data_IF_035941972773
#
_entry.id   IF_035941972773
#
_cell.length_a   1.000
_cell.length_b   1.000
_cell.length_c   1.000
_cell.angle_alpha   90.00
_cell.angle_beta   90.00
_cell.angle_gamma   90.00
#
_symmetry.space_group_name_H-M   'P 1'
#
loop_
_entity.id
_entity.type
_entity.pdbx_description
1 polymer ?
#
# COMPACT_ATOMS: atom_id res chain seq x y z
N UNK A 1 -6.67 -12.30 -0.42
CA UNK A 1 -7.11 -11.11 -0.52
C UNK A 1 -6.25 -10.54 0.51
N UNK A 2 -5.43 -9.47 0.25
CA UNK A 2 -4.67 -9.00 1.35
C UNK A 2 -6.00 -7.50 1.01
N UNK A 3 -7.63 -7.71 1.77
CA UNK A 3 -8.18 -6.54 1.59
C UNK A 3 -7.23 -5.65 2.81
N UNK A 4 -6.91 -4.54 3.05
CA UNK A 4 -6.47 -3.49 3.19
C UNK A 4 -7.35 -3.19 3.40
N UNK A 5 -8.67 -3.63 3.91
CA UNK A 5 -9.95 -2.43 4.56
C UNK A 5 -9.13 -0.87 4.75
N UNK A 6 -9.27 -0.17 3.67
CA UNK A 6 -8.83 1.47 4.17
C UNK A 6 -9.81 1.58 4.93
N UNK A 7 -10.93 1.18 5.19
CA UNK A 7 -12.48 1.63 5.56
C UNK A 7 -12.20 1.90 7.37
N UNK A 8 -11.81 0.96 8.25
CA UNK A 8 -11.24 0.91 9.33
C UNK A 8 -10.38 1.51 10.17
N UNK A 9 -9.07 1.52 8.99
CA UNK A 9 -7.93 2.19 9.90
C UNK A 9 -7.72 4.17 10.12
N UNK A 10 -8.39 4.53 9.36
CA UNK A 10 -8.18 6.17 9.25
C UNK A 10 -9.68 6.75 9.75
N UNK A 11 -10.46 5.87 10.17
CA UNK A 11 -11.91 6.33 10.42
C UNK A 11 -11.77 6.19 12.29
N UNK A 12 -10.56 5.28 13.03
CA UNK A 12 -10.95 5.33 14.26
C UNK A 12 -10.08 5.56 15.47
N UNK A 13 -8.95 6.63 14.50
CA UNK A 13 -7.86 7.10 15.48
C UNK A 13 -8.63 8.34 15.88
N UNK A 14 -9.51 8.76 16.02
CA UNK A 14 -10.33 10.29 16.64
C UNK A 14 -11.99 10.47 16.77
N UNK A 15 -12.38 8.82 16.67
CA UNK A 15 -14.02 9.32 16.54
C UNK A 15 -15.15 9.39 17.80
N UNK A 16 -14.28 9.53 18.78
CA UNK A 16 -14.50 10.13 19.97
C UNK A 16 -14.67 11.28 20.04
N UNK A 17 -14.19 12.42 19.69
CA UNK A 17 -13.88 13.92 19.49
C UNK A 17 -15.10 14.71 18.65
N UNK A 18 -15.68 13.58 17.70
CA UNK A 18 -15.84 13.99 16.08
C UNK A 18 -17.28 14.56 15.69
N UNK A 19 -18.11 15.25 16.19
CA UNK A 19 -19.08 16.01 16.07
C UNK A 19 -18.65 17.06 15.29
N UNK A 20 -17.44 17.50 15.42
CA UNK A 20 -17.09 19.19 14.96
C UNK A 20 -15.83 18.69 13.88
N UNK A 21 -15.74 17.73 13.53
CA UNK A 21 -14.66 16.90 12.28
C UNK A 21 -15.59 17.13 11.59
N UNK A 22 -16.93 15.83 11.85
CA UNK A 22 -17.47 15.38 10.31
C UNK A 22 -18.25 16.90 9.68
N UNK A 23 -18.56 18.44 10.11
CA UNK A 23 -18.88 18.99 9.52
C UNK A 23 -17.75 20.06 9.14
N UNK A 24 -16.35 19.93 8.77
CA UNK A 24 -15.32 20.25 7.99
C UNK A 24 -15.18 20.08 6.90
N UNK A 25 -15.67 20.94 5.83
CA UNK A 25 -15.34 21.31 4.19
C UNK A 25 -14.70 20.07 3.96
N UNK A 26 -13.23 20.50 4.72
CA UNK A 26 -12.41 20.06 4.06
C UNK A 26 -11.54 18.49 4.17
N UNK A 27 -12.40 17.81 5.11
CA UNK A 27 -12.72 16.63 5.19
C UNK A 27 -13.38 16.00 4.22
N UNK A 28 -14.44 16.66 4.33
CA UNK A 28 -15.63 16.16 3.26
C UNK A 28 -15.13 16.17 1.91
N UNK A 29 -14.76 16.91 1.10
CA UNK A 29 -13.45 16.80 0.80
C UNK A 29 -12.56 15.89 0.15
N UNK A 30 -12.46 15.69 1.00
CA UNK A 30 -10.46 14.09 1.12
C UNK A 30 -11.89 13.23 0.86
N UNK A 31 -12.87 13.11 1.48
CA UNK A 31 -13.49 11.81 1.23
C UNK A 31 -14.04 11.71 0.18
N UNK A 32 -14.77 12.63 -0.46
CA UNK A 32 -14.63 12.54 -1.92
C UNK A 32 -13.78 12.44 -2.71
N UNK A 33 -12.47 12.92 -2.37
CA UNK A 33 -11.14 12.37 -3.61
C UNK A 33 -10.95 11.31 -3.54
N UNK A 34 -10.86 10.56 -2.17
CA UNK A 34 -11.08 9.11 -1.82
C UNK A 34 -11.50 8.17 -2.98
N UNK A 35 -12.64 8.79 -2.72
CA UNK A 35 -14.01 8.28 -2.86
C UNK A 35 -13.55 8.07 -4.93
N UNK A 36 -14.01 9.39 -5.54
CA UNK A 36 -13.46 9.60 -6.95
C UNK A 36 -12.59 8.93 -7.54
N UNK A 37 -11.06 8.62 -6.54
CA UNK A 37 -10.05 7.86 -6.62
C UNK A 37 -10.03 6.34 -7.15
N UNK A 38 -10.55 6.13 -6.34
CA UNK A 38 -11.11 4.39 -6.29
C UNK A 38 -12.30 4.25 -6.94
N UNK A 39 -13.02 5.00 -7.13
CA UNK A 39 -13.81 4.79 -8.22
C UNK A 39 -13.41 4.82 -10.28
N UNK A 40 -12.79 5.74 -9.84
CA UNK A 40 -12.13 5.95 -11.09
C UNK A 40 -10.33 5.58 -11.53
N UNK A 41 -9.73 4.94 -11.09
CA UNK A 41 -8.24 4.46 -10.69
C UNK A 41 -8.08 3.98 -12.38
N UNK A 42 -9.08 3.38 -13.15
CA UNK A 42 -8.43 3.09 -14.32
C UNK A 42 -8.15 3.80 -15.39
N UNK A 43 -8.45 5.03 -15.28
CA UNK A 43 -8.72 6.54 -15.84
C UNK A 43 -7.30 6.76 -15.51
N UNK A 44 -7.11 6.72 -14.56
CA UNK A 44 -5.38 7.16 -14.13
C UNK A 44 -5.67 8.68 -13.81
N UNK A 45 -6.44 9.10 -12.88
CA UNK A 45 -6.55 11.01 -12.91
C UNK A 45 -6.04 11.30 -12.90
N UNK A 46 -5.30 12.66 -13.24
CA UNK A 46 -4.76 13.76 -13.11
C UNK A 46 -4.85 14.34 -11.71
N UNK A 47 -3.68 14.77 -11.01
CA UNK A 47 -4.38 15.63 -9.75
C UNK A 47 -4.92 16.97 -10.12
N UNK A 48 -4.70 17.57 -11.10
CA UNK A 48 -5.50 18.45 -11.14
C UNK A 48 -7.23 18.14 -11.75
N UNK A 49 -7.64 16.95 -12.17
CA UNK A 49 -8.72 16.80 -12.49
C UNK A 49 -9.24 16.25 -11.13
N UNK A 50 -8.50 15.71 -9.96
CA UNK A 50 -9.18 15.52 -8.84
C UNK A 50 -9.61 16.64 -7.74
N UNK A 51 -8.40 17.60 -8.08
CA UNK A 51 -8.74 18.94 -7.92
C UNK A 51 -9.99 19.61 -8.04
N UNK A 52 -10.02 19.55 -9.33
CA UNK A 52 -10.99 20.21 -10.00
C UNK A 52 -12.61 19.18 -9.56
N UNK A 53 -12.79 18.08 -9.27
CA UNK A 53 -13.77 17.22 -8.92
C UNK A 53 -14.17 17.94 -7.36
N UNK A 54 -13.49 18.38 -6.79
CA UNK A 54 -13.49 18.27 -5.19
C UNK A 54 -13.69 20.20 -5.06
N UNK A 55 -13.30 20.89 -6.10
CA UNK A 55 -13.57 22.54 -6.17
C UNK A 55 -12.02 22.99 -5.13
N UNK A 56 -10.91 22.21 -5.47
CA UNK A 56 -9.83 22.60 -4.65
C UNK A 56 -8.77 23.20 -5.57
N UNK A 57 -7.90 23.75 -4.85
CA UNK A 57 -6.62 24.14 -5.78
C UNK A 57 -5.64 22.79 -6.10
N UNK A 58 -4.92 23.27 -6.96
CA UNK A 58 -3.94 21.72 -6.86
C UNK A 58 -2.74 21.37 -5.87
N UNK A 59 -2.55 22.59 -5.23
CA UNK A 59 -1.37 22.20 -4.24
C UNK A 59 -2.27 22.85 -2.83
N UNK A 60 -3.11 23.07 -2.56
CA UNK A 60 -4.33 22.79 -1.07
C UNK A 60 -4.65 22.05 -1.36
N UNK A 61 -5.23 21.07 -2.63
CA UNK A 61 -5.64 19.15 -2.44
C UNK A 61 -4.73 18.42 -1.92
N UNK A 62 -3.56 18.88 -2.71
CA UNK A 62 -2.43 17.59 -1.86
C UNK A 62 -1.89 17.99 -0.91
N UNK A 63 -1.73 19.36 -0.08
CA UNK A 63 -1.38 19.55 0.91
C UNK A 63 -2.60 19.11 2.10
N UNK A 64 -3.40 19.27 1.57
CA UNK A 64 -4.71 18.74 2.79
C UNK A 64 -4.95 17.26 2.81
N UNK A 65 -4.95 16.92 1.62
CA UNK A 65 -4.94 15.39 1.33
C UNK A 65 -3.94 14.68 2.01
N UNK A 66 -2.79 14.87 2.26
CA UNK A 66 -1.40 14.32 3.02
C UNK A 66 -1.65 14.48 3.81
N UNK A 67 -2.10 15.66 5.24
CA UNK A 67 -2.79 16.23 6.21
C UNK A 67 -3.58 14.83 6.72
N UNK A 68 -4.11 14.57 6.25
CA UNK A 68 -5.78 13.85 6.38
C UNK A 68 -5.58 12.53 6.12
N UNK A 69 -4.45 12.33 5.02
CA UNK A 69 -4.48 10.36 4.50
C UNK A 69 -3.19 10.35 4.67
N UNK A 70 -2.07 10.96 5.18
CA UNK A 70 -0.73 10.88 5.41
C UNK A 70 -0.24 10.55 4.55
N UNK A 71 -0.54 10.09 2.81
CA UNK A 71 -0.06 10.06 1.96
C UNK A 71 -0.30 11.44 0.70
N UNK A 72 0.59 11.22 -0.20
CA UNK A 72 -0.24 12.05 -1.21
C UNK A 72 -1.30 11.43 -2.27
N UNK A 73 -2.17 12.30 -3.17
CA UNK A 73 -3.01 11.95 -4.03
C UNK A 73 -2.55 10.85 -4.49
N UNK A 74 -0.99 11.04 -5.38
CA UNK A 74 -0.79 9.91 -6.63
C UNK A 74 -0.46 8.88 -5.50
N UNK A 75 0.68 9.11 -4.71
CA UNK A 75 0.79 7.57 -3.91
C UNK A 75 -0.39 6.74 -3.47
N UNK A 76 -1.68 7.57 -3.03
CA UNK A 76 -2.62 7.18 -2.56
C UNK A 76 -3.70 6.05 -4.12
N UNK A 77 -2.95 7.14 -5.14
CA UNK A 77 -3.66 6.11 -6.56
C UNK A 77 -3.10 4.67 -7.02
N UNK A 78 -1.69 5.25 -6.53
CA UNK A 78 -0.52 4.40 -7.10
C UNK A 78 -0.90 2.80 -5.59
N UNK A 79 -1.15 3.32 -5.03
CA UNK A 79 -1.56 2.04 -3.77
C UNK A 79 -2.89 1.47 -4.42
N UNK A 80 -3.72 1.89 -4.80
CA UNK A 80 -4.99 1.06 -5.20
C UNK A 80 -4.80 0.30 -6.47
N UNK A 81 -4.12 1.11 -7.35
CA UNK A 81 -3.72 0.39 -8.66
C UNK A 81 -2.70 -0.74 -8.15
N UNK A 82 -1.91 -0.84 -7.23
CA UNK A 82 -0.87 -1.81 -7.08
C UNK A 82 -2.13 -2.91 -6.31
N UNK A 83 -3.37 -3.00 -5.29
CA UNK A 83 -3.29 -3.79 -5.10
C UNK A 83 -4.61 -4.17 -5.86
N UNK A 84 -5.19 -3.76 -7.06
CA UNK A 84 -5.76 -4.41 -8.17
C UNK A 84 -5.12 -5.14 -8.88
N UNK A 85 -3.70 -4.52 -9.23
CA UNK A 85 -2.61 -5.30 -10.14
C UNK A 85 -2.48 -6.64 -9.70
N UNK A 86 -2.09 -6.68 -8.11
CA UNK A 86 -2.11 -8.15 -7.51
C UNK A 86 -3.28 -9.20 -7.30
N UNK A 87 -4.37 -8.67 -7.86
CA UNK A 87 -5.52 -9.78 -7.89
C UNK A 87 -5.43 -9.68 -9.10
N UNK A 88 -5.23 -9.12 -9.74
CA UNK A 88 -5.32 -9.23 -11.64
C UNK A 88 -4.20 -9.85 -12.21
N UNK A 89 -2.90 -10.06 -11.70
CA UNK A 89 -2.21 -11.06 -12.37
C UNK A 89 -2.05 -12.11 -11.96
N UNK A 90 -2.79 -12.79 -10.99
CA UNK A 90 -3.42 -13.74 -10.64
C UNK A 90 -3.71 -15.06 -12.07
N UNK A 91 -5.13 -13.77 -12.26
CA UNK A 91 -6.63 -14.70 -13.62
C UNK A 91 -5.45 -14.13 -15.13
N UNK A 92 -4.63 -13.00 -15.05
CA UNK A 92 -4.55 -12.60 -16.25
C UNK A 92 -3.38 -13.38 -17.00
N UNK A 93 -3.65 -13.31 -18.00
CA UNK A 93 -2.37 -13.99 -19.24
C UNK A 93 -0.98 -13.82 -19.53
N UNK A 94 -1.28 -12.11 -19.50
CA UNK A 94 0.05 -11.38 -19.65
C UNK A 94 0.29 -10.82 -18.69
N UNK A 95 1.32 -9.85 -18.90
CA UNK A 95 2.00 -8.91 -18.04
C UNK A 95 1.13 -7.32 -18.57
N UNK A 96 1.30 -7.51 -20.15
CA UNK A 96 0.72 -6.68 -21.23
C UNK A 96 -0.54 -6.54 -21.25
N UNK A 97 -1.38 -7.05 -20.98
CA UNK A 97 -2.71 -7.28 -21.03
C UNK A 97 -3.58 -6.49 -19.53
N UNK A 98 -2.75 -7.17 -18.31
CA UNK A 98 -2.61 -6.77 -16.92
C UNK A 98 -2.54 -5.30 -16.67
N UNK A 99 -1.64 -4.31 -17.78
CA UNK A 99 -1.25 -3.01 -17.83
C UNK A 99 -2.37 -2.40 -18.15
N UNK A 100 -2.51 -2.64 -19.16
CA UNK A 100 -4.04 -2.23 -20.36
C UNK A 100 -5.18 -2.17 -19.44
N UNK A 101 -5.52 -2.98 -18.86
CA UNK A 101 -7.03 -3.23 -18.15
C UNK A 101 -6.63 -2.63 -16.37
N UNK A 102 -5.32 -2.35 -16.18
CA UNK A 102 -5.44 -1.02 -15.00
C UNK A 102 -5.39 0.10 -15.47
N UNK A 103 -5.33 0.55 -16.80
CA UNK A 103 -5.07 2.23 -17.27
C UNK A 103 -3.90 2.86 -16.93
N UNK A 104 -2.95 1.36 -17.28
CA UNK A 104 -1.37 1.81 -17.54
C UNK A 104 -0.97 1.85 -18.44
N UNK A 105 -0.06 3.10 -18.92
CA UNK A 105 -0.15 3.13 -20.50
C UNK A 105 0.98 2.34 -20.81
N UNK A 106 1.65 1.45 -20.24
CA UNK A 106 2.74 0.71 -20.58
C UNK A 106 3.29 -1.01 -19.51
N UNK A 107 3.45 -2.06 -19.86
CA UNK A 107 4.25 -2.66 -19.01
C UNK A 107 5.06 -2.13 -18.17
N UNK A 108 5.72 -1.26 -18.15
CA UNK A 108 7.10 -0.15 -17.66
C UNK A 108 6.34 0.22 -16.38
N UNK A 109 5.16 0.87 -16.71
CA UNK A 109 4.80 1.28 -15.58
C UNK A 109 3.97 0.30 -14.38
N UNK A 110 3.73 -1.08 -14.97
CA UNK A 110 3.07 -1.70 -13.78
C UNK A 110 4.32 -2.13 -13.35
N UNK A 111 5.58 -2.25 -13.92
CA UNK A 111 6.97 -2.58 -13.37
C UNK A 111 7.18 -1.79 -12.37
N UNK A 112 7.51 -0.89 -12.74
CA UNK A 112 7.81 0.21 -11.52
C UNK A 112 7.33 0.33 -10.39
N UNK A 113 5.24 0.15 -10.31
CA UNK A 113 4.86 -0.03 -9.58
C UNK A 113 4.37 -0.86 -8.53
N UNK A 114 5.54 -2.06 -9.38
CA UNK A 114 6.10 -2.96 -8.28
C UNK A 114 6.96 -2.89 -7.65
N UNK A 115 7.92 -2.41 -8.06
CA UNK A 115 9.11 -2.47 -7.75
C UNK A 115 9.22 -1.58 -6.79
N UNK A 116 8.35 -0.35 -6.91
CA UNK A 116 8.58 0.87 -6.00
C UNK A 116 7.18 0.33 -4.61
N UNK A 117 6.44 -0.16 -5.00
CA UNK A 117 5.13 -0.39 -3.87
C UNK A 117 5.80 -1.61 -2.94
N UNK A 118 6.27 -3.21 -3.61
CA UNK A 118 6.54 -3.89 -2.69
C UNK A 118 7.41 -4.77 -3.16
N UNK A 119 8.94 -3.79 -3.43
CA UNK A 119 9.81 -4.44 -4.06
C UNK A 119 10.12 -5.63 -4.76
N UNK A 120 9.13 -6.29 -5.56
CA UNK A 120 9.63 -6.85 -6.80
C UNK A 120 9.07 -6.85 -7.53
N UNK A 121 9.39 -8.04 -8.93
CA UNK A 121 8.78 -7.40 -10.04
C UNK A 121 7.21 -7.93 -10.52
N UNK A 122 6.38 -7.51 -11.50
CA UNK A 122 4.81 -8.28 -11.77
C UNK A 122 5.21 -9.71 -11.91
N UNK A 123 6.16 -9.94 -12.73
CA UNK A 123 6.69 -11.47 -13.13
C UNK A 123 7.22 -12.34 -11.99
N UNK A 124 8.09 -11.58 -10.63
CA UNK A 124 7.95 -12.43 -9.47
C UNK A 124 6.86 -12.46 -8.89
N UNK A 125 6.10 -11.41 -8.63
CA UNK A 125 5.00 -11.66 -7.84
C UNK A 125 4.17 -12.83 -8.55
N UNK A 126 3.80 -12.66 -9.99
CA UNK A 126 2.75 -13.69 -10.17
C UNK A 126 4.03 -15.07 -10.58
N UNK A 127 5.08 -15.28 -10.79
CA UNK A 127 5.24 -16.25 -9.96
C UNK A 127 5.56 -17.24 -8.64
N UNK A 128 5.00 -16.46 -7.91
CA UNK A 128 4.88 -16.75 -6.67
C UNK A 128 6.34 -15.98 -5.55
N UNK A 129 6.83 -15.45 -6.02
CA UNK A 129 8.71 -15.54 -5.69
C UNK A 129 9.95 -16.24 -6.52
N UNK A 130 9.59 -16.90 -7.16
CA UNK A 130 10.20 -17.77 -7.62
C UNK A 130 11.51 -16.90 -7.50
N UNK A 131 13.28 -17.48 -7.42
CA UNK A 131 14.40 -17.14 -8.11
C UNK A 131 14.24 -16.00 -7.11
N UNK A 132 13.33 -15.62 -5.54
CA UNK A 132 13.08 -14.08 -4.68
C UNK A 132 14.04 -14.84 -3.89
N UNK A 133 14.88 -14.38 -3.24
CA UNK A 133 15.44 -14.32 -1.38
C UNK A 133 14.30 -13.33 -1.13
N UNK A 134 13.73 -13.69 -0.06
CA UNK A 134 13.07 -12.96 1.30
C UNK A 134 13.41 -13.22 2.44
N UNK A 135 13.71 -12.10 3.05
CA UNK A 135 14.28 -12.49 4.40
C UNK A 135 12.54 -11.91 5.31
N UNK A 136 12.48 -12.45 6.31
CA UNK A 136 11.28 -12.39 6.81
C UNK A 136 11.69 -12.78 8.55
N UNK A 137 10.35 -12.19 9.24
CA UNK A 137 10.72 -11.80 10.42
C UNK A 137 9.63 -11.36 11.55
N UNK A 138 9.42 -11.33 12.53
CA UNK A 138 8.13 -11.28 13.80
C UNK A 138 8.82 -9.79 14.78
N UNK A 139 7.74 -8.71 15.20
CA UNK A 139 8.81 -8.38 15.75
C UNK A 139 7.36 -7.30 16.35
N UNK A 140 7.24 -6.28 17.47
CA UNK A 140 6.32 -5.92 17.70
C UNK A 140 6.57 -4.81 17.52
N UNK A 141 5.26 -3.66 16.99
CA UNK A 141 5.23 -2.38 16.73
C UNK A 141 4.32 -1.69 18.10
N UNK A 142 4.03 -0.49 17.27
CA UNK A 142 2.59 0.83 18.57
C UNK A 142 1.26 0.04 18.26
N UNK A 143 1.09 -0.82 17.20
CA UNK A 143 0.20 -1.06 16.45
C UNK A 143 -0.05 -2.70 16.80
N UNK A 144 0.58 -3.06 17.57
CA UNK A 144 0.50 -4.72 18.27
C UNK A 144 1.55 -5.59 17.20
N UNK A 145 2.01 -6.75 17.29
CA UNK A 145 2.70 -7.44 16.55
C UNK A 145 2.56 -7.35 15.40
N UNK A 146 3.88 -7.64 14.55
CA UNK A 146 3.65 -7.82 12.80
C UNK A 146 4.82 -8.74 12.39
N UNK A 147 4.29 -9.38 11.43
CA UNK A 147 5.09 -9.74 10.44
C UNK A 147 5.56 -9.09 9.47
N UNK A 148 7.26 -8.79 9.09
CA UNK A 148 7.57 -8.03 7.98
C UNK A 148 8.38 -9.06 6.94
N UNK A 149 8.29 -8.68 5.96
CA UNK A 149 9.39 -9.38 4.70
C UNK A 149 9.64 -8.44 3.66
N UNK A 150 11.22 -8.92 3.47
CA UNK A 150 12.02 -7.82 3.15
C UNK A 150 12.61 -8.67 1.66
N UNK A 151 12.54 -8.10 0.41
CA UNK A 151 13.67 -8.33 -0.46
C UNK A 151 14.98 -7.41 -0.59
N UNK A 152 16.05 -7.68 -1.55
CA UNK A 152 16.77 -6.78 -1.92
C UNK A 152 16.40 -5.24 -2.21
N UNK A 153 15.30 -5.04 -3.09
CA UNK A 153 14.39 -3.73 -3.45
C UNK A 153 13.43 -3.18 -2.02
N UNK A 154 13.22 -4.16 -1.27
CA UNK A 154 12.22 -3.23 -0.38
C UNK A 154 11.12 -4.16 0.71
N UNK A 155 10.54 -3.46 1.41
CA UNK A 155 9.42 -4.30 2.03
C UNK A 155 8.31 -4.91 1.16
N UNK A 156 8.44 -6.19 1.09
CA UNK A 156 7.48 -7.21 -0.19
C UNK A 156 6.03 -7.66 0.63
N UNK A 157 6.08 -7.72 2.09
CA UNK A 157 4.95 -7.82 3.13
C UNK A 157 4.90 -7.26 4.31
N UNK A 158 4.15 -6.54 4.70
CA UNK A 158 3.64 -6.55 6.59
C UNK A 158 2.51 -6.61 6.68
N UNK A 159 1.87 -6.99 7.51
CA UNK A 159 1.39 -8.17 7.77
C UNK A 159 1.01 -8.23 9.88
N UNK A 160 -0.22 -7.65 10.49
CA UNK A 160 -0.33 -7.80 11.63
C UNK A 160 -1.00 -8.78 12.32
N UNK A 161 -1.35 -9.08 13.52
CA UNK A 161 -1.40 -10.09 13.75
C UNK A 161 -1.92 -9.78 15.83
N UNK A 162 -2.22 -10.22 16.43
CA UNK A 162 -2.89 -9.88 17.34
C UNK A 162 -2.36 -10.47 18.51
N UNK A 163 -2.75 -12.20 18.34
CA UNK A 163 -2.49 -13.40 19.22
C UNK A 163 -2.00 -14.57 18.70
N UNK A 164 -2.85 -14.63 17.30
CA UNK A 164 -2.47 -16.23 16.82
C UNK A 164 -1.56 -15.51 15.12
N UNK A 165 -0.48 -15.65 15.36
CA UNK A 165 0.66 -15.55 14.14
C UNK A 165 0.51 -16.46 13.06
N UNK A 166 -0.52 -17.25 12.93
CA UNK A 166 -0.34 -18.63 12.02
C UNK A 166 -1.42 -18.15 11.18
N UNK A 167 -2.34 -17.33 11.26
CA UNK A 167 -3.27 -16.68 9.99
C UNK A 167 -2.24 -15.48 9.01
N UNK A 168 -1.44 -14.69 9.78
CA UNK A 168 -0.48 -13.67 8.94
C UNK A 168 0.69 -14.23 8.22
N UNK A 169 0.88 -15.86 8.80
CA UNK A 169 2.05 -16.14 8.59
C UNK A 169 1.81 -17.21 7.42
N UNK A 170 0.89 -17.88 7.23
CA UNK A 170 -0.46 -18.74 5.98
C UNK A 170 -0.40 -17.73 4.72
N UNK A 171 -0.93 -16.35 5.14
CA UNK A 171 -1.21 -15.82 3.93
C UNK A 171 0.53 -15.20 3.23
N UNK A 172 1.14 -14.89 4.45
CA UNK A 172 2.38 -14.58 3.74
C UNK A 172 3.30 -16.19 2.98
N UNK A 173 3.52 -17.50 2.99
CA UNK A 173 3.74 -18.09 2.78
C UNK A 173 2.78 -18.22 1.38
N UNK A 174 1.45 -18.16 1.11
CA UNK A 174 0.45 -18.48 0.23
C UNK A 174 0.72 -17.15 -0.83
N UNK A 175 1.50 -16.55 -0.68
CA UNK A 175 1.61 -15.32 -1.76
C UNK A 175 3.35 -15.42 -2.01
N UNK A 176 3.96 -16.04 -1.28
CA UNK A 176 5.80 -16.54 -1.39
C UNK A 176 5.48 -17.71 -1.59
N UNK A 177 5.14 -18.66 -1.90
CA UNK A 177 5.08 -19.98 -1.78
C UNK A 177 6.41 -20.67 -2.73
N UNK A 178 6.44 -20.31 -3.28
CA UNK A 178 8.24 -20.56 -4.22
C UNK A 178 9.59 -19.91 -3.91
N UNK A 179 9.26 -18.58 -3.03
CA UNK A 179 10.50 -17.77 -2.77
C UNK A 179 11.18 -18.54 -1.52
N UNK A 180 12.63 -18.19 -1.67
CA UNK A 180 13.64 -18.34 -0.95
C UNK A 180 13.51 -17.55 0.30
N UNK A 181 13.04 -18.59 1.71
CA UNK A 181 12.34 -17.78 3.08
C UNK A 181 13.58 -17.73 3.74
N UNK A 182 14.22 -17.03 3.98
CA UNK A 182 14.91 -16.74 5.58
C UNK A 182 14.35 -15.83 6.67
N UNK A 183 14.32 -16.87 7.83
CA UNK A 183 13.99 -16.02 8.83
C UNK A 183 15.12 -15.06 9.61
N UNK A 184 14.66 -14.16 10.05
CA UNK A 184 15.73 -13.13 10.69
C UNK A 184 14.90 -12.34 11.58
N UNK A 185 14.28 -12.49 12.99
CA UNK A 185 13.71 -11.55 13.70
C UNK A 185 14.41 -10.26 14.05
N UNK A 186 16.00 -10.71 14.13
CA UNK A 186 16.34 -9.60 14.56
C UNK A 186 16.28 -8.08 13.94
N UNK A 187 16.51 -8.54 12.41
CA UNK A 187 16.36 -7.69 11.59
C UNK A 187 15.28 -6.76 11.37
N UNK A 188 14.30 -8.17 11.35
CA UNK A 188 12.54 -7.49 11.20
C UNK A 188 12.35 -6.80 12.37
N UNK A 189 13.09 -7.02 13.28
CA UNK A 189 12.67 -6.43 14.63
C UNK A 189 13.49 -4.34 14.33
N UNK A 190 14.73 -4.50 14.07
CA UNK A 190 15.50 -3.14 13.24
C UNK A 190 14.74 -2.28 12.44
N UNK A 191 14.00 -3.27 11.40
CA UNK A 191 13.32 -2.69 10.31
C UNK A 191 12.28 -2.08 10.93
N UNK A 192 11.26 -2.85 11.64
CA UNK A 192 9.94 -1.98 12.28
C UNK A 192 10.20 -1.23 12.87
N UNK A 193 11.20 -1.05 14.08
CA UNK A 193 11.69 0.27 14.96
C UNK A 193 12.38 1.68 13.93
N UNK A 194 12.87 1.24 12.64
CA UNK A 194 13.14 2.36 11.69
C UNK A 194 11.80 2.94 11.30
N UNK A 195 10.64 2.18 10.49
CA UNK A 195 9.24 2.47 10.33
C UNK A 195 8.66 2.74 11.30
N UNK A 196 8.45 2.67 12.86
CA UNK A 196 7.48 3.07 13.28
C UNK A 196 8.00 3.68 14.95
N UNK A 197 9.00 3.33 15.19
CA UNK A 197 9.53 4.29 16.29
C UNK A 197 10.55 5.49 16.21
N UNK A 198 11.55 5.07 15.08
CA UNK A 198 12.53 5.85 15.01
C UNK A 198 12.14 7.32 14.24
N UNK A 199 11.49 8.13 14.42
CA UNK A 199 11.34 9.51 13.77
C UNK A 199 13.13 9.69 12.73
N UNK A 200 14.11 9.15 12.35
CA UNK A 200 14.95 9.58 11.55
C UNK A 200 14.65 9.65 9.87
N UNK A 201 14.56 10.64 9.91
CA UNK A 201 14.67 11.94 8.23
C UNK A 201 15.04 10.96 6.87
N UNK A 202 15.09 9.79 6.85
CA UNK A 202 15.19 8.68 5.72
C UNK A 202 14.89 7.90 5.01
N UNK A 203 13.89 7.82 6.05
CA UNK A 203 12.41 6.45 4.96
C UNK A 203 11.35 7.42 4.44
N UNK A 204 11.70 7.79 3.70
CA UNK A 204 10.33 8.19 2.38
C UNK A 204 10.02 6.85 2.14
N UNK A 205 8.81 6.29 2.41
CA UNK A 205 7.80 5.24 2.00
C UNK A 205 7.70 6.03 0.32
N UNK A 206 8.16 5.19 -0.51
CA UNK A 206 8.03 5.43 -1.69
C UNK A 206 6.81 4.66 -1.99
#
# INVERSE_FOLDING_TARGET
MVYFPLKPFFIRYKMSEDKLYLQNENYNKIVKAIKFIDENFKEQPSIDTIAEYIDMSKYHFIRVFKEYVGVTPIQFLQSITLNYAKEHLKESTSILESSLDLGLSSPSRLHDLFVNGIGVTPKEYKQLGQNVQITYGYGYTPFGNALIALTKRGICFLGFYDTNKEDVHKRFKQIWAKADLIQDDKKATEVLDSIFIKKDKKFSLY
#
